data_IF_755663453482
#
_entry.id   IF_755663453482
#
_cell.length_a   1.000
_cell.length_b   1.000
_cell.length_c   1.000
_cell.angle_alpha   90.00
_cell.angle_beta   90.00
_cell.angle_gamma   90.00
#
_symmetry.space_group_name_H-M   'P 1'
#
loop_
_entity.id
_entity.type
_entity.pdbx_description
1 polymer ?
#
# COMPACT_ATOMS: atom_id res chain seq x y z
N UNK A 1 -32.55 12.18 -2.09
CA UNK A 1 -32.07 11.08 -2.05
C UNK A 1 -30.79 10.73 -3.20
N UNK A 2 -31.08 11.81 -3.91
CA UNK A 2 -30.05 11.76 -4.92
C UNK A 2 -28.46 12.20 -4.47
N UNK A 3 -28.90 13.31 -3.52
CA UNK A 3 -27.59 14.01 -2.51
C UNK A 3 -27.08 12.65 -2.12
N UNK A 4 -27.40 11.79 -1.21
CA UNK A 4 -27.20 10.99 -0.28
C UNK A 4 -26.79 9.94 -1.27
N UNK A 5 -26.98 9.62 -2.06
CA UNK A 5 -25.84 8.84 -3.16
C UNK A 5 -25.08 9.06 -3.63
N UNK A 6 -24.50 10.06 -3.87
CA UNK A 6 -23.45 11.13 -4.19
C UNK A 6 -22.65 10.96 -2.65
N UNK A 7 -23.12 11.41 -1.69
CA UNK A 7 -22.33 11.49 -0.48
C UNK A 7 -21.63 10.24 -0.17
N UNK A 8 -22.49 9.33 -0.50
CA UNK A 8 -21.96 7.89 -0.14
C UNK A 8 -20.96 7.56 -0.81
N UNK A 9 -21.45 7.56 -2.53
CA UNK A 9 -19.85 7.37 -3.36
C UNK A 9 -19.34 8.15 -3.07
N UNK A 10 -19.27 9.67 -2.56
CA UNK A 10 -17.79 10.35 -2.50
C UNK A 10 -17.27 9.83 -1.33
N UNK A 11 -17.86 9.46 -0.31
CA UNK A 11 -17.03 8.89 1.01
C UNK A 11 -16.25 7.56 0.79
N UNK A 12 -16.80 7.12 -0.32
CA UNK A 12 -16.31 5.87 -0.91
C UNK A 12 -14.76 5.86 -1.81
N UNK A 13 -15.11 6.70 -2.39
CA UNK A 13 -13.95 7.34 -2.89
C UNK A 13 -12.82 8.04 -2.12
N UNK A 14 -13.19 8.81 -1.17
CA UNK A 14 -12.04 9.76 -0.13
C UNK A 14 -12.07 8.39 0.92
N UNK A 15 -12.24 7.44 0.90
CA UNK A 15 -11.49 6.18 1.45
C UNK A 15 -10.46 5.71 0.32
N UNK A 16 -10.58 5.44 -0.67
CA UNK A 16 -10.21 5.23 -1.48
C UNK A 16 -9.21 5.70 -2.24
N UNK A 17 -9.75 7.04 -2.34
CA UNK A 17 -7.98 8.08 -2.60
C UNK A 17 -7.57 8.95 -2.00
N UNK A 18 -6.66 8.97 -2.36
CA UNK A 18 -5.64 9.61 -0.90
C UNK A 18 -4.97 10.81 -1.72
N UNK A 19 -4.83 12.11 -0.39
CA UNK A 19 -4.27 13.00 -1.06
C UNK A 19 -2.25 12.98 -0.73
N UNK A 20 -1.69 12.89 -1.87
CA UNK A 20 -0.02 12.97 -1.91
C UNK A 20 0.61 13.89 -1.99
N UNK A 21 1.00 15.12 -0.62
CA UNK A 21 1.57 16.38 -1.11
C UNK A 21 3.03 15.46 -1.61
N UNK A 22 3.52 16.47 -3.08
CA UNK A 22 4.76 15.86 -3.39
C UNK A 22 5.93 17.09 -2.84
N UNK A 23 7.10 16.91 -3.36
CA UNK A 23 8.09 17.16 -2.93
C UNK A 23 8.17 18.16 -3.93
N UNK A 24 7.46 18.70 -5.14
CA UNK A 24 7.78 19.65 -5.60
C UNK A 24 6.17 20.79 -5.71
N UNK A 25 5.71 20.70 -4.71
CA UNK A 25 4.53 21.92 -3.99
C UNK A 25 3.41 21.68 -4.81
N UNK A 26 3.14 20.84 -5.10
CA UNK A 26 1.13 20.34 -5.79
C UNK A 26 1.06 19.12 -4.96
N UNK A 27 0.01 18.55 -5.48
CA UNK A 27 -1.24 17.67 -4.22
C UNK A 27 -1.58 17.07 -5.05
N UNK A 28 -1.23 15.58 -5.43
CA UNK A 28 -2.18 14.71 -6.32
C UNK A 28 -2.83 13.31 -5.72
N UNK A 29 -4.27 13.30 -6.14
CA UNK A 29 -4.84 12.63 -5.84
C UNK A 29 -4.51 11.32 -6.03
N UNK A 30 -4.21 10.22 -5.38
CA UNK A 30 -3.75 8.79 -5.40
C UNK A 30 -4.85 7.60 -5.33
N UNK A 31 -4.81 6.88 -5.77
CA UNK A 31 -5.45 5.47 -5.26
C UNK A 31 -4.32 4.10 -5.18
N UNK A 32 -4.14 3.79 -4.23
CA UNK A 32 -3.14 2.56 -3.90
C UNK A 32 -3.77 1.70 -4.66
N UNK A 33 -2.71 1.08 -5.18
CA UNK A 33 -3.17 -0.85 -5.85
C UNK A 33 -2.26 -1.90 -5.21
N UNK A 34 -2.49 -3.14 -4.88
CA UNK A 34 -2.11 -4.13 -4.19
C UNK A 34 -1.60 -5.20 -5.31
N UNK A 35 -0.35 -5.52 -5.32
CA UNK A 35 -0.19 -6.60 -5.98
C UNK A 35 0.89 -7.76 -5.36
N UNK A 36 1.22 -8.65 -5.81
CA UNK A 36 2.42 -9.54 -5.44
C UNK A 36 3.47 -9.63 -6.36
N UNK A 37 5.23 -8.93 -6.01
CA UNK A 37 5.53 -9.33 -6.82
C UNK A 37 5.96 -11.19 -6.93
N UNK A 38 6.55 -11.09 -8.42
CA UNK A 38 6.71 -12.14 -8.97
C UNK A 38 7.88 -13.08 -8.30
N UNK A 39 8.78 -12.63 -8.35
CA UNK A 39 10.03 -13.02 -8.16
C UNK A 39 9.89 -13.62 -6.90
N UNK A 40 9.59 -13.21 -5.73
CA UNK A 40 9.45 -13.58 -4.26
C UNK A 40 7.99 -13.35 -3.47
N UNK A 41 7.17 -12.96 -4.37
CA UNK A 41 5.93 -13.18 -3.87
C UNK A 41 5.39 -12.03 -2.42
N UNK A 42 6.40 -10.73 -2.41
CA UNK A 42 6.58 -9.96 -1.41
C UNK A 42 5.39 -8.98 -1.98
N UNK A 43 5.12 -8.10 -1.13
CA UNK A 43 4.16 -6.99 -1.20
C UNK A 43 4.39 -6.15 -2.24
N UNK A 44 3.49 -5.80 -3.06
CA UNK A 44 3.77 -4.63 -3.80
C UNK A 44 2.48 -3.34 -3.83
N UNK A 45 3.05 -2.25 -3.30
CA UNK A 45 1.90 -1.23 -3.73
C UNK A 45 2.07 0.17 -4.51
N UNK A 46 1.69 0.10 -5.08
CA UNK A 46 1.73 1.16 -6.24
C UNK A 46 0.32 2.60 -6.25
N UNK A 47 0.72 3.31 -6.80
CA UNK A 47 -0.43 4.76 -6.83
C UNK A 47 -0.97 5.02 -8.37
N UNK A 48 -1.86 5.07 -8.43
CA UNK A 48 -2.63 5.44 -9.62
C UNK A 48 -3.22 6.60 -9.58
N UNK A 49 -3.35 8.16 -10.58
CA UNK A 49 -4.61 8.64 -10.69
C UNK A 49 -5.35 8.80 -11.91
N UNK A 50 -6.69 9.17 -11.59
CA UNK A 50 -7.70 8.34 -12.53
C UNK A 50 -8.48 9.86 -13.20
N UNK A 51 -7.73 10.90 -13.48
CA UNK A 51 -8.06 12.21 -13.91
C UNK A 51 -8.59 11.66 -15.29
N UNK A 52 -9.62 12.39 -15.78
CA UNK A 52 -10.46 12.16 -16.87
C UNK A 52 -10.96 10.75 -16.95
N UNK A 53 -11.19 10.21 -15.36
CA UNK A 53 -11.83 8.88 -15.53
C UNK A 53 -10.89 7.52 -15.85
N UNK A 54 -9.44 8.09 -16.33
CA UNK A 54 -8.67 6.85 -16.71
C UNK A 54 -7.80 6.46 -15.70
N UNK A 55 -7.88 5.38 -15.20
CA UNK A 55 -6.79 5.27 -14.07
C UNK A 55 -5.23 5.15 -14.97
N UNK A 56 -3.95 5.53 -14.25
CA UNK A 56 -3.02 5.50 -14.98
C UNK A 56 -1.79 5.35 -13.66
N UNK A 57 -0.79 4.73 -14.00
CA UNK A 57 -0.02 4.22 -13.19
C UNK A 57 0.95 5.80 -12.97
N UNK A 58 0.47 5.96 -11.39
CA UNK A 58 1.72 7.62 -10.66
C UNK A 58 3.08 7.30 -10.64
N UNK A 59 3.06 5.91 -9.69
CA UNK A 59 4.34 5.54 -9.01
C UNK A 59 4.16 4.48 -8.11
N UNK A 60 5.45 3.84 -7.88
CA UNK A 60 5.25 2.97 -6.96
C UNK A 60 5.82 3.12 -5.61
N UNK A 61 5.01 2.80 -4.37
CA UNK A 61 5.44 2.88 -3.22
C UNK A 61 6.36 1.82 -2.74
N UNK A 62 6.38 0.87 -3.36
CA UNK A 62 7.54 0.00 -2.67
C UNK A 62 8.84 -0.54 -3.93
N UNK A 63 9.63 -0.91 -3.69
CA UNK A 63 10.91 -1.72 -3.53
C UNK A 63 10.73 -3.08 -3.47
N UNK A 64 11.63 -3.67 -4.67
CA UNK A 64 11.28 -4.78 -4.17
C UNK A 64 13.03 -5.67 -4.22
N UNK A 65 13.62 -5.78 -2.76
CA UNK A 65 14.95 -5.54 -3.11
C UNK A 65 15.14 -7.15 -2.84
N UNK A 66 14.45 -7.89 -2.87
CA UNK A 66 14.88 -9.58 -2.85
C UNK A 66 14.90 -9.80 -1.89
N UNK A 67 14.62 -8.89 -0.79
CA UNK A 67 14.98 -9.92 0.49
C UNK A 67 13.82 -10.21 1.37
N UNK A 68 14.29 -11.24 2.05
CA UNK A 68 13.36 -11.95 3.06
C UNK A 68 12.77 -10.80 3.79
N UNK A 69 11.19 -10.63 4.00
CA UNK A 69 10.72 -9.63 4.66
C UNK A 69 9.87 -10.26 5.56
N UNK A 70 9.49 -9.85 6.80
CA UNK A 70 7.94 -10.05 7.63
C UNK A 70 6.85 -9.80 6.63
N UNK A 71 5.81 -10.62 6.87
CA UNK A 71 4.41 -10.58 6.31
C UNK A 71 3.96 -8.88 6.55
N UNK A 72 3.42 -8.66 5.08
CA UNK A 72 2.97 -7.08 5.09
C UNK A 72 3.93 -6.28 5.50
N UNK A 73 5.37 -6.43 5.43
CA UNK A 73 6.01 -5.70 5.04
C UNK A 73 6.60 -4.97 4.26
N UNK A 74 6.94 -3.91 3.49
CA UNK A 74 7.94 -3.81 2.17
C UNK A 74 8.72 -2.96 2.21
N UNK A 75 10.07 -2.91 1.56
CA UNK A 75 10.84 -1.33 1.64
C UNK A 75 10.00 -0.60 0.90
N UNK A 76 10.18 1.11 1.20
CA UNK A 76 9.34 1.98 0.58
C UNK A 76 10.26 3.01 -0.31
N UNK A 77 9.96 3.23 -1.34
CA UNK A 77 10.96 4.03 -2.14
C UNK A 77 11.03 5.40 -1.72
N UNK A 78 11.80 5.63 -0.70
CA UNK A 78 11.86 6.94 -0.25
C UNK A 78 12.74 7.98 -1.02
N UNK A 79 13.61 7.70 -2.00
CA UNK A 79 14.94 7.96 -2.19
C UNK A 79 14.06 8.66 -3.78
N UNK A 80 13.36 8.27 -4.25
CA UNK A 80 12.44 8.53 -5.50
C UNK A 80 11.62 9.60 -5.16
N UNK A 81 10.52 8.70 -3.90
CA UNK A 81 10.03 10.08 -3.58
C UNK A 81 10.10 10.04 -2.11
N UNK A 82 10.51 10.97 -1.74
CA UNK A 82 10.69 11.25 -0.04
C UNK A 82 9.41 11.32 0.80
N UNK A 83 8.58 12.05 -0.26
CA UNK A 83 6.89 12.48 0.58
C UNK A 83 6.03 11.19 0.92
N UNK A 84 6.62 10.09 0.53
CA UNK A 84 5.71 9.20 0.85
C UNK A 84 5.96 8.68 2.51
N UNK A 85 6.91 9.22 3.07
CA UNK A 85 7.39 8.76 4.40
C UNK A 85 5.92 9.40 5.03
N UNK A 86 5.83 10.67 4.89
CA UNK A 86 4.32 11.82 5.51
C UNK A 86 3.11 10.80 5.15
N UNK A 87 3.59 11.14 3.79
CA UNK A 87 1.94 10.17 3.19
C UNK A 87 1.51 9.05 3.85
N UNK A 88 2.36 8.14 4.11
CA UNK A 88 2.48 6.71 4.48
C UNK A 88 1.58 6.87 6.02
N UNK A 89 2.33 7.51 7.13
CA UNK A 89 1.95 7.66 8.08
C UNK A 89 0.70 8.52 8.43
N UNK A 90 0.56 9.82 7.26
CA UNK A 90 -0.58 10.67 7.61
C UNK A 90 -2.46 9.67 7.31
N UNK A 91 -1.73 8.66 6.13
CA UNK A 91 -2.95 8.50 5.54
C UNK A 91 -3.18 7.03 6.72
N UNK A 92 -2.39 6.65 7.70
CA UNK A 92 -2.71 5.41 8.30
C UNK A 92 -2.42 4.00 7.91
N UNK A 93 -1.73 4.39 6.42
CA UNK A 93 -1.47 2.98 5.37
C UNK A 93 -0.22 2.21 6.11
N UNK A 94 0.83 3.20 6.84
CA UNK A 94 2.07 2.06 6.83
C UNK A 94 2.99 2.88 8.03
N UNK A 95 3.49 2.31 8.81
CA UNK A 95 4.56 2.62 9.86
C UNK A 95 6.18 1.92 9.58
N UNK A 96 6.84 2.87 9.57
CA UNK A 96 8.17 2.55 9.69
C UNK A 96 8.72 1.97 10.86
N UNK A 97 9.32 0.52 9.90
CA UNK A 97 9.82 -0.52 11.25
C UNK A 97 11.26 -0.74 11.99
N UNK A 98 11.90 0.66 11.75
CA UNK A 98 13.08 0.99 12.19
C UNK A 98 14.28 0.19 11.18
N UNK A 99 13.99 -0.71 10.43
CA UNK A 99 14.90 -1.49 9.69
C UNK A 99 15.34 -0.57 8.34
N UNK A 100 16.62 -0.52 7.75
CA UNK A 100 17.22 0.13 6.51
C UNK A 100 17.55 -1.23 6.03
N UNK A 101 17.94 -0.97 4.70
CA UNK A 101 18.52 -1.98 3.83
C UNK A 101 18.92 -1.09 2.31
N UNK A 102 20.48 -1.49 2.86
CA UNK A 102 21.58 -0.24 1.10
C UNK A 102 21.15 -1.11 0.53
N UNK A 103 20.79 -0.89 -0.87
CA UNK A 103 21.01 -1.53 -2.19
C UNK A 103 22.02 -0.13 -2.99
N UNK A 104 22.49 -0.75 -3.77
CA UNK A 104 23.13 0.09 -4.56
C UNK A 104 23.80 1.55 -3.41
N UNK A 105 23.24 2.26 -4.18
CA UNK A 105 24.16 3.83 -3.11
C UNK A 105 23.17 4.42 -2.38
N UNK A 106 22.13 3.54 -2.40
CA UNK A 106 20.59 4.20 -1.34
C UNK A 106 19.94 3.02 -0.57
N UNK A 107 19.70 3.80 0.31
CA UNK A 107 19.41 2.97 1.89
C UNK A 107 17.46 2.66 1.65
N UNK A 108 16.76 1.94 1.81
CA UNK A 108 15.16 1.75 2.19
C UNK A 108 14.62 1.62 3.15
N UNK A 109 13.85 2.23 3.80
CA UNK A 109 13.05 1.84 4.80
C UNK A 109 12.58 0.51 4.57
N UNK A 110 12.18 -0.29 5.58
CA UNK A 110 11.29 -1.10 5.35
C UNK A 110 10.33 -0.73 6.44
N UNK A 111 8.94 -0.54 5.68
CA UNK A 111 7.51 -0.12 6.78
C UNK A 111 6.63 -1.42 6.56
N UNK A 112 5.83 -1.39 7.38
CA UNK A 112 4.81 -2.23 8.10
C UNK A 112 3.26 -1.81 7.96
N UNK A 113 2.77 -2.73 7.02
CA UNK A 113 1.71 -1.64 6.54
C UNK A 113 0.27 -2.47 6.94
N UNK A 114 -0.79 -1.14 7.15
CA UNK A 114 -2.00 -1.47 8.03
C UNK A 114 -2.75 -2.50 7.51
N UNK A 115 -3.18 -3.87 7.94
CA UNK A 115 -3.75 -4.72 7.29
C UNK A 115 -5.06 -4.47 6.87
N UNK A 116 -5.72 -3.98 7.97
CA UNK A 116 -6.95 -3.53 7.88
C UNK A 116 -7.48 -2.44 6.74
N UNK A 117 -6.38 -1.70 6.96
CA UNK A 117 -6.67 -0.50 5.92
C UNK A 117 -6.52 -0.58 4.68
N UNK A 118 -5.17 -1.60 4.54
CA UNK A 118 -5.47 -2.05 3.28
C UNK A 118 -6.45 -2.84 2.40
N UNK A 119 -6.92 -3.67 3.38
CA UNK A 119 -7.65 -4.70 3.06
C UNK A 119 -9.22 -3.72 3.10
N UNK A 120 -9.47 -2.60 3.36
CA UNK A 120 -10.28 -1.85 3.25
C UNK A 120 -10.42 -1.47 2.08
N UNK A 121 -9.32 -0.76 1.87
CA UNK A 121 -9.10 0.28 0.33
C UNK A 121 -8.78 -0.60 -1.27
N UNK A 122 -8.04 -1.84 -0.86
CA UNK A 122 -7.80 -2.77 -1.77
C UNK A 122 -7.51 -4.37 -1.56
N UNK A 123 -9.47 -4.53 -1.33
CA UNK A 123 -9.70 -6.05 -0.96
C UNK A 123 -9.22 -6.77 -2.03
N UNK A 124 -9.32 -6.72 -3.05
CA UNK A 124 -8.66 -7.72 -4.10
C UNK A 124 -7.20 -8.19 -4.11
N UNK A 125 -6.60 -7.07 -3.67
CA UNK A 125 -5.08 -6.84 -4.24
C UNK A 125 -4.62 -7.56 -2.79
N UNK A 126 -5.13 -7.50 -1.81
CA UNK A 126 -4.74 -8.09 -0.47
C UNK A 126 -5.37 -9.47 -0.21
N UNK A 127 -6.31 -9.92 -1.17
CA UNK A 127 -7.00 -10.94 -0.79
C UNK A 127 -5.62 -12.22 -1.31
N UNK A 128 -5.34 -11.49 -2.78
CA UNK A 128 -4.48 -12.56 -3.82
C UNK A 128 -3.31 -12.48 -3.02
N UNK A 129 -2.36 -11.39 -2.15
CA UNK A 129 -1.12 -11.07 -1.90
C UNK A 129 -1.61 -12.18 -0.53
N UNK A 130 -1.96 -12.03 -0.05
CA UNK A 130 -2.61 -12.82 1.60
C UNK A 130 -2.58 -14.69 0.93
N UNK A 131 -3.17 -15.06 -0.18
CA UNK A 131 -3.20 -16.64 -0.41
C UNK A 131 -2.09 -16.78 -1.04
N UNK A 132 -1.57 -16.06 -1.63
CA UNK A 132 -0.29 -16.32 -2.16
C UNK A 132 1.33 -16.86 -1.30
N UNK A 133 1.00 -16.35 -0.02
CA UNK A 133 1.56 -16.67 0.63
C UNK A 133 1.08 -17.15 2.24
N UNK A 134 0.14 -17.81 2.09
CA UNK A 134 -0.58 -18.42 3.11
C UNK A 134 -1.04 -17.58 3.92
N UNK A 135 -1.09 -16.52 3.98
CA UNK A 135 -1.82 -15.86 5.27
C UNK A 135 -3.18 -15.69 5.25
N UNK A 136 -3.91 -16.36 4.20
CA UNK A 136 -5.17 -15.77 4.42
C UNK A 136 -5.66 -17.24 5.08
N UNK A 137 -4.83 -17.97 5.25
CA UNK A 137 -5.53 -19.63 6.79
C UNK A 137 -5.60 -18.73 7.98
N UNK A 138 -6.89 -19.21 8.04
CA UNK A 138 -7.32 -18.87 9.37
C UNK A 138 -6.17 -19.36 10.74
N UNK A 139 -6.38 -18.75 11.87
CA UNK A 139 -5.02 -19.09 13.47
C UNK A 139 -6.38 -20.04 13.13
N UNK A 140 -7.62 -19.90 13.96
CA UNK A 140 -8.16 -20.77 13.84
C UNK A 140 -8.25 -21.73 14.37
N UNK A 141 -7.88 -22.50 12.94
CA UNK A 141 -7.57 -23.81 12.83
C UNK A 141 -6.73 -24.08 13.45
N UNK A 142 -5.42 -23.57 13.86
CA UNK A 142 -4.60 -23.85 15.13
C UNK A 142 -4.85 -24.31 16.42
N UNK A 143 -5.57 -23.28 16.44
CA UNK A 143 -6.49 -23.18 17.73
C UNK A 143 -7.38 -24.06 18.30
N UNK A 144 -8.03 -25.11 17.09
CA UNK A 144 -8.75 -25.86 17.49
C UNK A 144 -8.46 -26.81 18.09
N UNK A 145 -6.92 -27.27 17.22
CA UNK A 145 -6.05 -28.50 17.26
C UNK A 145 -5.90 -28.41 18.51
N UNK A 146 -5.66 -27.54 19.47
CA UNK A 146 -6.00 -27.79 20.81
C UNK A 146 -6.58 -28.08 21.62
#
# INVERSE_FOLDING_TARGET
>A
MRAQEKEQAQENKTEGTLELKTQFGTTENVTLTVNTYVDNNSLYVGMTTAEDGFPEPYGDVTVNLLSSVPPYCAFVDTNNMPELEDFLVKNGIAEFTGLMQKSGYCSYPLYQFNVEKMRRICPDGMAAYEQVNGLDKKPEKKEKSR
#
